data_IF_355042847919
#
_entry.id   IF_355042847919
#
_cell.length_a   1.000
_cell.length_b   1.000
_cell.length_c   1.000
_cell.angle_alpha   90.00
_cell.angle_beta   90.00
_cell.angle_gamma   90.00
#
_symmetry.space_group_name_H-M   'P 1'
#
loop_
_entity.id
_entity.type
_entity.pdbx_description
1 polymer ?
#
# COMPACT_ATOMS: atom_id res chain seq x y z
N UNK A 1 -39.78 -60.98 13.27
CA UNK A 1 -39.15 -61.26 11.69
C UNK A 1 -39.55 -60.02 11.22
N UNK A 2 -39.92 -59.24 10.82
CA UNK A 2 -39.98 -58.19 9.97
C UNK A 2 -38.82 -56.94 10.49
N UNK A 3 -38.97 -56.77 12.10
CA UNK A 3 -38.09 -55.85 12.50
C UNK A 3 -36.66 -55.67 11.96
N UNK A 4 -36.36 -57.19 12.49
CA UNK A 4 -35.13 -57.95 12.03
C UNK A 4 -34.54 -57.16 10.65
N UNK A 5 -34.99 -57.62 9.89
CA UNK A 5 -34.94 -57.58 8.15
C UNK A 5 -35.07 -56.07 8.23
N UNK A 6 -35.88 -54.88 8.65
CA UNK A 6 -35.60 -53.46 8.45
C UNK A 6 -34.47 -53.62 9.01
N UNK A 7 -34.03 -53.79 10.24
CA UNK A 7 -32.87 -52.93 10.82
C UNK A 7 -31.76 -53.88 10.06
N UNK A 8 -31.49 -55.07 9.47
CA UNK A 8 -30.34 -55.67 8.84
C UNK A 8 -30.65 -54.63 7.42
N UNK A 9 -31.60 -53.96 6.86
CA UNK A 9 -31.21 -53.39 5.59
C UNK A 9 -30.96 -52.02 5.93
N UNK A 10 -31.46 -51.42 6.63
CA UNK A 10 -31.15 -49.93 6.84
C UNK A 10 -30.34 -49.61 7.93
N UNK A 11 -29.52 -50.41 8.65
CA UNK A 11 -28.42 -50.21 9.75
C UNK A 11 -27.13 -49.46 8.84
N UNK A 12 -27.17 -49.90 7.78
CA UNK A 12 -25.77 -49.54 6.71
C UNK A 12 -26.16 -47.99 6.22
N UNK A 13 -27.16 -47.96 5.70
CA UNK A 13 -27.57 -46.70 5.43
C UNK A 13 -27.90 -45.83 6.70
N UNK A 14 -28.36 -46.07 7.94
CA UNK A 14 -28.05 -45.05 8.87
C UNK A 14 -26.52 -44.59 8.96
N UNK A 15 -25.52 -46.04 9.14
CA UNK A 15 -24.19 -45.88 9.46
C UNK A 15 -23.73 -44.95 8.69
N UNK A 16 -23.95 -45.05 7.18
CA UNK A 16 -23.60 -44.31 6.21
C UNK A 16 -24.09 -42.69 6.51
N UNK A 17 -25.34 -42.65 6.12
CA UNK A 17 -25.97 -41.41 6.41
C UNK A 17 -25.36 -40.50 7.78
N UNK A 18 -24.70 -41.24 9.09
CA UNK A 18 -24.52 -40.60 10.07
C UNK A 18 -22.58 -39.66 9.43
N UNK A 19 -22.17 -40.85 8.97
CA UNK A 19 -20.59 -40.97 8.29
C UNK A 19 -20.78 -39.34 7.02
N UNK A 20 -22.01 -39.54 6.59
CA UNK A 20 -21.87 -38.19 5.30
C UNK A 20 -22.04 -37.12 6.22
N UNK A 21 -22.92 -36.99 7.00
CA UNK A 21 -23.48 -35.85 8.34
C UNK A 21 -22.18 -35.41 9.15
N UNK A 22 -20.84 -36.29 9.19
CA UNK A 22 -19.98 -35.72 10.24
C UNK A 22 -18.80 -35.34 9.07
N UNK A 23 -19.04 -35.60 7.72
CA UNK A 23 -18.05 -35.04 6.43
C UNK A 23 -18.80 -33.81 5.99
N UNK A 24 -20.27 -33.75 5.97
CA UNK A 24 -20.31 -32.37 5.57
C UNK A 24 -20.21 -31.18 6.83
N UNK A 25 -20.26 -31.86 8.06
CA UNK A 25 -19.50 -30.62 9.49
C UNK A 25 -18.26 -30.33 9.16
N UNK A 26 -17.47 -31.43 8.97
CA UNK A 26 -16.03 -30.59 8.60
C UNK A 26 -15.56 -30.13 7.32
N UNK A 27 -16.46 -30.32 6.12
CA UNK A 27 -16.28 -29.15 5.02
C UNK A 27 -16.70 -28.21 5.84
N UNK A 28 -17.86 -27.88 6.25
CA UNK A 28 -18.95 -26.22 6.44
C UNK A 28 -17.25 -25.71 7.35
N UNK A 29 -16.78 -26.35 8.58
CA UNK A 29 -15.33 -25.82 9.33
C UNK A 29 -14.57 -25.41 8.46
N UNK A 30 -14.06 -26.16 7.62
CA UNK A 30 -13.17 -25.91 6.72
C UNK A 30 -13.43 -24.78 5.55
N UNK A 31 -14.44 -24.71 5.65
CA UNK A 31 -15.19 -23.85 4.39
C UNK A 31 -15.48 -22.23 5.47
N UNK A 32 -15.65 -22.64 6.62
CA UNK A 32 -15.30 -20.86 7.17
C UNK A 32 -14.13 -20.79 7.60
N UNK A 33 -13.25 -21.76 7.78
CA UNK A 33 -12.04 -21.38 7.84
C UNK A 33 -10.91 -20.97 6.61
N UNK A 34 -11.57 -20.93 5.57
CA UNK A 34 -10.71 -21.13 4.33
C UNK A 34 -10.56 -19.08 4.06
N UNK A 35 -11.37 -18.36 4.64
CA UNK A 35 -11.21 -16.85 4.35
C UNK A 35 -11.15 -16.24 5.44
N UNK A 36 -10.88 -15.37 5.98
CA UNK A 36 -11.19 -14.69 7.15
C UNK A 36 -10.23 -13.62 7.61
N UNK A 37 -11.40 -12.48 8.12
CA UNK A 37 -10.68 -11.01 8.18
C UNK A 37 -10.18 -10.94 9.60
N UNK A 38 -8.92 -10.34 9.67
CA UNK A 38 -8.35 -10.57 10.58
C UNK A 38 -7.34 -9.28 10.67
N UNK A 39 -6.53 -8.87 12.02
CA UNK A 39 -5.79 -7.87 12.84
C UNK A 39 -4.12 -8.17 12.87
N UNK A 40 -3.26 -7.38 12.13
CA UNK A 40 -2.41 -7.78 12.47
C UNK A 40 -1.54 -7.54 13.75
N UNK A 41 -1.18 -8.21 14.76
CA UNK A 41 -0.45 -8.78 16.09
C UNK A 41 0.93 -8.22 15.98
N UNK A 42 1.82 -9.22 15.40
CA UNK A 42 3.18 -8.75 15.05
C UNK A 42 3.48 -8.98 13.63
N UNK A 43 4.69 -7.96 13.30
CA UNK A 43 5.54 -8.45 12.20
C UNK A 43 6.84 -8.31 12.52
N UNK A 44 7.36 -9.73 11.35
CA UNK A 44 8.75 -9.22 11.26
C UNK A 44 9.24 -9.10 10.04
N UNK A 45 9.79 -8.02 9.68
CA UNK A 45 10.42 -7.69 8.14
C UNK A 45 11.24 -8.85 7.50
N UNK A 46 12.10 -9.08 9.15
CA UNK A 46 13.50 -10.01 8.07
C UNK A 46 12.72 -11.07 7.82
N UNK A 47 12.62 -11.75 8.01
CA UNK A 47 11.62 -13.06 7.68
C UNK A 47 10.69 -12.67 6.64
N UNK A 48 9.84 -11.51 6.39
CA UNK A 48 9.03 -11.45 5.85
C UNK A 48 7.55 -12.12 6.20
N UNK A 49 7.01 -12.11 7.62
CA UNK A 49 5.96 -12.61 8.59
C UNK A 49 5.42 -11.84 9.38
N UNK A 50 4.44 -12.15 9.79
CA UNK A 50 3.30 -11.71 10.25
C UNK A 50 2.66 -12.86 11.61
N UNK A 51 2.03 -12.07 12.56
CA UNK A 51 0.88 -13.15 13.12
C UNK A 51 -0.46 -12.02 12.75
N UNK A 52 -1.44 -13.00 12.84
CA UNK A 52 -2.38 -12.25 12.27
C UNK A 52 -3.72 -12.91 13.69
N UNK A 53 -3.99 -11.86 14.48
CA UNK A 53 -5.67 -12.14 14.77
C UNK A 53 -6.93 -12.20 14.92
N UNK A 54 -7.67 -13.21 14.93
CA UNK A 54 -9.29 -13.13 14.35
C UNK A 54 -10.34 -13.83 15.56
N UNK A 55 -10.47 -13.16 15.86
CA UNK A 55 -11.63 -13.34 17.67
C UNK A 55 -10.40 -13.21 18.71
N UNK A 56 -10.35 -14.56 18.94
CA UNK A 56 -9.80 -15.21 19.81
C UNK A 56 -8.24 -15.73 19.52
N UNK A 57 -8.52 -15.98 18.11
CA UNK A 57 -7.44 -17.21 17.74
C UNK A 57 -6.10 -16.00 17.42
N UNK A 58 -5.32 -16.42 17.96
CA UNK A 58 -3.88 -15.94 16.89
C UNK A 58 -3.32 -16.79 16.09
N UNK A 59 -2.65 -16.73 14.84
CA UNK A 59 -1.86 -17.19 13.84
C UNK A 59 -0.73 -17.67 14.41
N UNK A 60 0.02 -18.77 13.95
CA UNK A 60 1.70 -19.12 13.66
C UNK A 60 1.83 -17.62 13.00
N UNK A 61 3.76 -18.07 12.84
CA UNK A 61 4.02 -17.20 12.04
C UNK A 61 4.05 -17.33 10.24
N UNK A 62 3.08 -16.59 9.75
CA UNK A 62 2.90 -16.66 8.62
C UNK A 62 2.92 -15.73 7.28
N UNK A 63 3.37 -16.07 6.25
CA UNK A 63 3.68 -14.77 5.37
C UNK A 63 2.58 -13.68 4.93
N UNK A 64 3.16 -12.84 4.72
CA UNK A 64 1.80 -12.17 4.12
C UNK A 64 2.32 -11.10 2.41
N UNK A 65 1.61 -10.99 1.69
CA UNK A 65 1.42 -10.36 0.69
C UNK A 65 2.20 -8.75 0.27
N UNK A 66 3.34 -9.00 -0.67
CA UNK A 66 3.29 -7.66 -1.57
C UNK A 66 2.87 -7.40 -2.45
N UNK A 67 2.88 -6.37 -2.99
CA UNK A 67 2.48 -5.81 -4.55
C UNK A 67 3.34 -6.54 -5.32
N UNK A 68 4.47 -7.57 -5.59
CA UNK A 68 5.17 -8.04 -6.27
C UNK A 68 6.51 -8.71 -5.74
N UNK A 69 6.37 -9.91 -6.76
CA UNK A 69 7.59 -10.76 -5.36
C UNK A 69 8.42 -11.97 -6.69
N UNK A 70 8.37 -10.93 -7.81
CA UNK A 70 9.25 -11.38 -9.23
C UNK A 70 10.64 -10.70 -9.12
N UNK A 71 11.29 -10.93 -10.39
CA UNK A 71 12.52 -9.93 -11.03
C UNK A 71 11.82 -8.74 -10.83
N UNK A 72 10.90 -8.33 -10.69
CA UNK A 72 10.16 -6.95 -10.48
C UNK A 72 9.65 -7.37 -8.96
N UNK A 73 9.96 -6.33 -8.08
CA UNK A 73 9.81 -6.60 -6.39
C UNK A 73 9.27 -5.43 -6.18
N UNK A 74 8.28 -5.66 -4.91
CA UNK A 74 8.02 -4.26 -3.87
C UNK A 74 8.05 -4.38 -2.82
N UNK A 75 8.62 -3.97 -1.20
CA UNK A 75 8.77 -4.45 -0.49
C UNK A 75 7.33 -3.22 0.56
N UNK A 76 6.55 -3.52 1.06
CA UNK A 76 5.54 -3.43 1.15
C UNK A 76 5.71 -4.00 3.13
N UNK A 77 5.75 -3.63 4.14
CA UNK A 77 5.49 -4.01 5.44
C UNK A 77 4.46 -3.76 5.88
N UNK A 78 3.27 -4.41 6.54
CA UNK A 78 2.54 -4.37 7.17
C UNK A 78 2.66 -3.78 8.37
N UNK A 79 1.28 -2.75 8.97
CA UNK A 79 1.75 -2.17 10.56
C UNK A 79 0.61 -3.46 11.24
N UNK A 80 1.03 -3.23 12.64
CA UNK A 80 0.36 -3.79 13.53
C UNK A 80 -0.75 -2.94 13.79
N UNK A 81 -1.47 -3.83 13.85
CA UNK A 81 -2.64 -3.22 13.73
C UNK A 81 -3.68 -2.95 12.73
N UNK A 82 -2.89 -3.02 11.70
CA UNK A 82 -3.60 -3.36 10.15
C UNK A 82 -4.67 -4.44 9.73
N UNK A 83 -5.80 -4.41 9.16
CA UNK A 83 -6.24 -5.56 8.52
C UNK A 83 -5.92 -6.05 7.53
N UNK A 84 -6.42 -7.33 7.36
CA UNK A 84 -6.19 -8.32 6.30
C UNK A 84 -7.13 -9.04 5.86
N UNK A 85 -7.00 -9.84 4.91
CA UNK A 85 -7.93 -11.28 4.55
C UNK A 85 -6.58 -12.39 4.99
N UNK A 86 -6.84 -12.51 5.54
CA UNK A 86 -6.35 -14.27 5.78
C UNK A 86 -7.09 -15.34 5.12
N UNK A 87 -5.79 -15.81 4.43
CA UNK A 87 -6.58 -17.23 3.68
C UNK A 87 -5.61 -18.21 3.62
N UNK A 88 -6.38 -19.34 4.52
CA UNK A 88 -6.19 -20.72 4.54
C UNK A 88 -5.84 -21.38 3.45
N UNK A 89 -4.79 -21.52 2.54
CA UNK A 89 -5.33 -22.59 0.88
C UNK A 89 -4.90 -23.91 1.77
N UNK A 90 -4.41 -24.11 2.93
CA UNK A 90 -4.24 -25.91 3.12
C UNK A 90 -5.35 -26.26 4.26
N UNK A 91 -6.37 -25.70 4.12
CA UNK A 91 -7.59 -25.86 4.78
C UNK A 91 -7.22 -27.17 6.37
N UNK A 92 -6.37 -26.56 6.99
CA UNK A 92 -5.62 -27.37 8.03
C UNK A 92 -5.88 -26.37 8.91
N UNK A 93 -6.04 -26.54 10.37
CA UNK A 93 -6.94 -26.13 11.52
C UNK A 93 -6.26 -25.37 11.95
N UNK A 94 -4.58 -25.50 12.41
CA UNK A 94 -3.77 -24.86 12.86
C UNK A 94 -3.31 -23.78 12.25
N UNK A 95 -3.91 -23.05 11.02
CA UNK A 95 -3.55 -21.68 10.12
C UNK A 95 -1.82 -21.50 9.81
N UNK A 96 -1.23 -22.49 9.64
CA UNK A 96 0.34 -22.67 9.23
C UNK A 96 0.05 -22.78 8.16
N UNK A 97 -0.95 -23.11 7.06
CA UNK A 97 -1.34 -22.82 5.54
C UNK A 97 -1.61 -21.90 5.05
N UNK A 98 -2.07 -20.64 6.10
CA UNK A 98 -2.42 -19.45 6.00
C UNK A 98 -1.82 -18.63 5.77
N UNK A 99 -2.11 -17.56 4.54
CA UNK A 99 -0.91 -16.04 4.07
C UNK A 99 -2.04 -14.99 4.51
N UNK A 100 -1.28 -13.86 4.50
CA UNK A 100 -2.26 -12.57 5.28
C UNK A 100 -1.97 -11.21 3.80
N UNK A 101 -3.34 -11.29 3.28
CA UNK A 101 -3.10 -9.92 2.30
C UNK A 101 -3.40 -8.75 3.02
N UNK A 102 -2.96 -7.43 3.09
CA UNK A 102 -2.72 -6.39 3.65
C UNK A 102 -3.78 -5.96 2.62
N UNK A 103 -3.95 -4.46 3.38
CA UNK A 103 -4.75 -3.35 2.32
C UNK A 103 -6.41 -3.08 2.51
N UNK A 104 -6.77 -3.59 3.89
CA UNK A 104 -8.40 -4.01 4.36
C UNK A 104 -7.74 -2.34 5.48
N UNK A 105 -8.89 -1.10 4.26
CA UNK A 105 -8.84 0.17 5.20
C UNK A 105 -10.40 0.09 6.56
N UNK A 106 -9.34 0.62 7.78
CA UNK A 106 -10.58 0.75 8.54
C UNK A 106 -10.19 2.08 9.52
N UNK A 107 -11.09 1.92 10.59
CA UNK A 107 -10.92 3.07 11.79
C UNK A 107 -10.02 3.76 11.97
N UNK A 108 -8.43 3.04 12.26
CA UNK A 108 -7.37 2.85 12.40
C UNK A 108 -6.37 3.68 11.02
N UNK A 109 -6.81 3.17 10.14
CA UNK A 109 -5.82 3.16 9.09
C UNK A 109 -6.88 3.26 7.88
N UNK A 110 -7.38 4.84 7.92
CA UNK A 110 -8.58 5.43 6.63
C UNK A 110 -7.59 5.35 5.54
N UNK A 111 -8.49 4.88 4.23
CA UNK A 111 -7.98 5.61 2.78
C UNK A 111 -6.82 6.43 2.78
N UNK A 112 -6.21 6.60 2.01
CA UNK A 112 -5.08 8.13 1.87
C UNK A 112 -5.65 8.66 0.98
N UNK A 113 -6.85 8.69 0.48
CA UNK A 113 -7.55 9.60 -0.56
C UNK A 113 -8.94 8.91 -0.69
N UNK A 114 -9.65 9.91 -0.88
CA UNK A 114 -10.84 9.27 -1.12
C UNK A 114 -11.76 10.04 -2.71
N UNK A 115 -10.66 10.92 -3.25
CA UNK A 115 -11.06 11.13 -4.52
C UNK A 115 -10.11 10.38 -5.79
N UNK A 116 -11.78 10.11 -6.17
CA UNK A 116 -11.63 9.27 -7.53
C UNK A 116 -10.56 9.00 -8.50
N UNK A 117 -9.91 10.14 -8.63
CA UNK A 117 -9.38 10.61 -9.69
C UNK A 117 -7.54 10.63 -9.38
N UNK A 118 -7.47 10.77 -8.19
CA UNK A 118 -6.31 10.85 -7.18
C UNK A 118 -6.00 9.49 -6.74
N UNK A 119 -4.18 8.62 -7.54
CA UNK A 119 -3.64 7.56 -6.93
C UNK A 119 -3.11 8.19 -6.43
N UNK A 120 -2.91 7.69 -4.76
CA UNK A 120 -1.58 8.61 -4.03
C UNK A 120 -1.07 7.25 -2.49
N UNK A 121 0.01 7.29 -2.51
CA UNK A 121 0.93 6.85 -1.73
C UNK A 121 1.23 7.89 -0.61
N UNK A 122 0.86 7.31 0.83
CA UNK A 122 1.05 8.10 2.13
C UNK A 122 2.25 7.23 2.98
N UNK A 123 3.44 7.93 2.97
CA UNK A 123 4.13 7.10 4.47
C UNK A 123 3.91 7.71 5.61
N UNK A 124 4.40 7.25 6.53
CA UNK A 124 4.37 7.15 8.26
C UNK A 124 5.43 8.24 8.45
N UNK A 125 6.29 9.29 7.83
CA UNK A 125 6.61 10.51 8.06
C UNK A 125 5.97 11.36 7.38
N UNK A 126 4.65 11.24 6.62
CA UNK A 126 3.79 12.24 5.91
C UNK A 126 4.48 12.21 5.07
N UNK A 127 5.59 11.87 4.15
CA UNK A 127 5.87 11.72 3.03
C UNK A 127 4.58 11.53 2.03
N UNK A 128 4.71 11.85 0.52
CA UNK A 128 3.76 11.51 -0.22
C UNK A 128 3.72 11.48 -1.89
N UNK A 129 3.52 10.63 -2.40
CA UNK A 129 3.10 10.59 -3.74
C UNK A 129 1.98 10.41 -4.41
N UNK A 130 1.76 11.50 -5.47
CA UNK A 130 0.13 10.84 -5.89
C UNK A 130 0.00 11.57 -7.11
N UNK A 131 -0.48 11.16 -7.78
CA UNK A 131 -0.93 11.09 -9.42
C UNK A 131 -2.68 11.31 -9.65
N UNK A 132 -3.30 12.55 -10.29
CA UNK A 132 -4.58 12.79 -10.19
C UNK A 132 -4.67 12.96 -11.75
N UNK A 133 -5.70 12.10 -12.38
CA UNK A 133 -5.96 11.88 -14.01
C UNK A 133 -6.84 13.18 -14.24
N UNK A 134 -7.14 13.78 -13.24
CA UNK A 134 -8.09 15.04 -13.92
C UNK A 134 -7.83 16.30 -13.70
N UNK A 135 -6.93 16.55 -12.99
CA UNK A 135 -5.95 17.83 -13.03
C UNK A 135 -4.56 17.30 -13.70
N UNK A 136 -4.16 16.29 -14.10
CA UNK A 136 -3.23 15.59 -14.76
C UNK A 136 -1.65 16.20 -14.08
N UNK A 137 -1.58 15.84 -12.40
CA UNK A 137 -0.68 16.56 -11.53
C UNK A 137 -0.55 15.38 -10.89
N UNK A 138 1.28 14.57 -11.42
CA UNK A 138 2.09 14.24 -10.35
C UNK A 138 2.41 15.12 -9.33
N UNK A 139 2.48 14.92 -8.09
CA UNK A 139 2.90 15.17 -7.26
C UNK A 139 3.38 14.55 -6.04
N UNK A 140 4.90 14.93 -5.73
CA UNK A 140 6.01 14.72 -4.17
C UNK A 140 6.28 15.75 -3.75
N UNK A 141 5.59 15.05 -1.80
CA UNK A 141 6.14 16.31 -1.08
C UNK A 141 7.10 15.19 0.20
N UNK A 142 7.79 15.80 0.39
CA UNK A 142 8.80 15.06 1.95
C UNK A 142 9.25 16.32 2.45
N UNK A 143 7.96 17.01 3.18
CA UNK A 143 8.29 18.38 4.43
C UNK A 143 9.28 19.35 3.41
N UNK A 144 10.60 19.53 3.57
CA UNK A 144 10.68 20.80 2.80
C UNK A 144 11.48 20.87 1.52
N UNK A 145 11.01 19.81 1.00
CA UNK A 145 11.38 19.48 -0.48
C UNK A 145 10.06 18.72 -1.52
N UNK A 146 9.22 19.38 -2.50
CA UNK A 146 8.73 19.41 -2.96
C UNK A 146 8.69 19.18 -4.67
N UNK A 147 8.04 18.26 -5.89
CA UNK A 147 7.85 18.04 -6.59
C UNK A 147 6.42 18.12 -7.28
N UNK A 148 5.78 19.03 -8.28
CA UNK A 148 4.57 19.41 -8.78
C UNK A 148 5.14 19.60 -10.42
N UNK A 149 4.82 18.46 -11.19
CA UNK A 149 4.57 18.48 -12.36
C UNK A 149 2.98 18.24 -13.34
N UNK A 150 2.70 19.24 -13.87
CA UNK A 150 1.79 19.29 -14.79
C UNK A 150 1.75 19.02 -16.41
N UNK A 151 0.92 19.32 -17.13
CA UNK A 151 1.22 18.88 -18.29
C UNK A 151 1.44 20.70 -19.23
N UNK A 152 1.67 21.67 -18.21
CA UNK A 152 1.82 22.82 -18.58
C UNK A 152 3.16 23.29 -17.56
N UNK A 153 3.75 23.01 -16.17
CA UNK A 153 4.65 23.60 -15.39
C UNK A 153 4.79 22.11 -14.75
N UNK A 154 6.41 22.41 -14.44
CA UNK A 154 7.45 21.41 -13.55
C UNK A 154 7.78 22.36 -12.44
N UNK A 155 7.51 22.32 -11.06
CA UNK A 155 8.39 22.75 -10.02
C UNK A 155 8.85 21.62 -8.99
N UNK A 156 10.48 22.51 -8.68
CA UNK A 156 11.17 21.60 -7.51
C UNK A 156 11.26 22.90 -6.78
N UNK A 157 10.97 22.25 -5.14
CA UNK A 157 11.71 22.99 -4.22
C UNK A 157 12.04 22.56 -3.50
N UNK A 158 13.17 22.88 -2.43
CA UNK A 158 13.50 22.91 -1.23
C UNK A 158 13.44 24.31 -0.12
N UNK A 159 12.72 24.18 0.68
CA UNK A 159 12.16 25.11 1.37
C UNK A 159 11.80 26.55 0.94
N UNK A 160 12.69 27.67 0.65
CA UNK A 160 12.93 28.95 -0.27
C UNK A 160 13.73 28.81 -1.72
N UNK A 161 14.43 27.68 -1.94
CA UNK A 161 14.84 27.59 -3.08
C UNK A 161 13.80 26.94 -3.84
N UNK A 162 13.78 27.27 -5.29
CA UNK A 162 12.92 26.98 -6.02
C UNK A 162 13.16 27.00 -7.48
N UNK A 163 12.89 26.26 -8.65
CA UNK A 163 13.40 25.33 -9.80
C UNK A 163 11.75 25.64 -10.29
N UNK A 164 11.48 26.27 -11.53
CA UNK A 164 10.50 26.19 -11.83
C UNK A 164 10.66 26.02 -13.49
N UNK A 165 9.79 25.23 -14.13
CA UNK A 165 9.96 25.40 -15.96
C UNK A 165 8.07 25.27 -16.29
N UNK A 166 8.32 26.66 -17.41
CA UNK A 166 6.79 26.18 -18.42
C UNK A 166 7.57 26.27 -19.64
N UNK A 167 6.72 26.13 -20.89
CA UNK A 167 7.32 25.98 -22.17
C UNK A 167 7.38 27.43 -22.74
N UNK A 168 7.15 28.42 -21.45
CA UNK A 168 7.75 29.70 -22.10
C UNK A 168 9.33 30.33 -21.41
N UNK A 169 9.12 29.73 -20.38
CA UNK A 169 10.32 30.46 -18.90
C UNK A 169 10.77 29.09 -18.28
N UNK A 170 12.08 29.23 -17.98
CA UNK A 170 12.69 28.47 -16.70
C UNK A 170 13.04 29.32 -15.56
N UNK A 171 12.97 29.25 -14.49
CA UNK A 171 13.16 29.74 -13.20
C UNK A 171 14.12 29.28 -12.62
N UNK A 172 15.17 29.47 -11.95
CA UNK A 172 15.84 29.13 -10.41
C UNK A 172 15.27 30.69 -9.54
N UNK A 173 15.39 30.29 -8.38
CA UNK A 173 14.81 31.36 -7.34
C UNK A 173 15.64 30.72 -5.93
N UNK A 174 16.20 31.60 -5.21
CA UNK A 174 16.35 31.54 -4.03
C UNK A 174 16.07 32.95 -3.07
N UNK A 175 15.10 32.99 -2.56
CA UNK A 175 14.39 34.67 -1.90
C UNK A 175 14.36 35.35 -2.88
N UNK A 176 15.39 36.47 -3.17
CA UNK A 176 15.74 37.50 -3.99
C UNK A 176 16.32 37.47 -5.05
N UNK A 177 17.64 36.25 -4.79
CA UNK A 177 18.10 35.85 -6.05
C UNK A 177 17.96 34.95 -7.33
N UNK A 178 17.94 35.72 -8.07
CA UNK A 178 17.31 34.31 -9.27
C UNK A 178 18.18 34.48 -10.71
N UNK A 179 17.28 33.68 -11.65
CA UNK A 179 17.77 33.35 -12.97
C UNK A 179 16.33 32.91 -13.52
N UNK A 180 16.30 33.97 -14.75
CA UNK A 180 15.17 33.85 -15.68
C UNK A 180 15.79 33.30 -17.21
N UNK A 181 15.53 32.21 -17.61
CA UNK A 181 15.60 32.31 -18.90
C UNK A 181 14.23 32.18 -20.03
N UNK A 182 14.33 32.95 -20.91
CA UNK A 182 12.85 33.22 -21.41
C UNK A 182 13.46 33.33 -22.98
N UNK A 183 12.13 33.70 -23.49
CA UNK A 183 12.45 34.18 -25.12
C UNK A 183 13.43 35.47 -25.40
N UNK A 184 13.22 36.26 -23.93
CA UNK A 184 14.24 37.15 -24.26
C UNK A 184 15.61 37.38 -23.95
N UNK A 185 15.94 36.16 -23.52
CA UNK A 185 17.30 35.85 -22.87
C UNK A 185 17.36 34.97 -21.96
N UNK A 186 18.60 35.52 -20.59
CA UNK A 186 18.95 35.30 -19.51
C UNK A 186 19.05 36.33 -18.92
N UNK A 187 18.10 36.40 -17.87
CA UNK A 187 18.11 37.48 -17.14
C UNK A 187 18.27 37.02 -15.30
N UNK A 188 19.20 37.66 -14.99
CA UNK A 188 19.75 37.91 -13.43
C UNK A 188 19.17 38.97 -12.37
N UNK A 189 18.34 38.60 -11.29
CA UNK A 189 18.24 39.08 -9.99
C UNK A 189 18.93 38.80 -8.98
N UNK A 190 19.11 40.00 -8.35
CA UNK A 190 20.30 39.73 -6.85
C UNK A 190 20.99 40.97 -6.52
N UNK A 191 21.83 41.16 -5.91
CA UNK A 191 22.95 41.84 -5.50
C UNK A 191 24.45 41.89 -6.35
N UNK A 192 24.84 40.45 -6.56
CA UNK A 192 25.87 40.07 -7.59
C UNK A 192 25.88 39.08 -8.26
N UNK A 193 26.35 39.07 -9.86
CA UNK A 193 26.67 38.19 -10.63
C UNK A 193 28.15 38.32 -10.70
N UNK A 194 28.53 36.83 -10.56
CA UNK A 194 30.08 36.90 -10.51
C UNK A 194 30.30 35.81 -11.20
N UNK A 195 31.69 36.06 -11.89
CA UNK A 195 32.05 34.32 -13.01
C UNK A 195 33.58 34.60 -12.81
N UNK A 196 34.06 33.37 -11.87
CA UNK A 196 35.37 33.41 -11.79
C UNK A 196 36.33 34.33 -11.29
N UNK A 197 35.71 34.78 -9.67
CA UNK A 197 35.45 35.92 -9.09
C UNK A 197 35.54 37.30 -9.70
N UNK A 198 35.06 37.62 -10.79
CA UNK A 198 35.32 38.86 -11.24
C UNK A 198 33.69 39.13 -11.63
N UNK A 199 33.53 39.94 -10.45
CA UNK A 199 31.84 40.90 -10.83
C UNK A 199 31.40 41.45 -11.95
N UNK A 200 30.66 40.32 -12.61
CA UNK A 200 29.59 41.28 -14.09
C UNK A 200 28.47 41.65 -13.88
N UNK A 201 27.54 41.71 -12.75
CA UNK A 201 26.88 42.40 -12.70
C UNK A 201 27.02 44.33 -12.68
N UNK A 202 26.08 45.11 -12.85
CA UNK A 202 26.46 46.53 -12.90
C UNK A 202 26.48 47.05 -11.98
N UNK A 203 26.95 48.20 -11.78
CA UNK A 203 27.45 49.15 -10.17
C UNK A 203 25.97 49.78 -10.14
#
# INVERSE_FOLDING_TARGET
MFDALLRMQLGPIIERLAQMETELEDLYRRADNFCRIGVCQEVDAASNTCKVRHGELLSPSIRFFNPSAGAQSESRIPSVGEQCLLLNHGGGEGGGQSVALFGLNGDRFPPASTLASLTRRLYQDGTESGYDDASHVLHWNNGPAAFTGSRESLELSIGPARLAMTPQAITLQLGAVGLLIDAAGVHLSGPVVDHQGRVISPK
#
